data_IF_549400665824
#
_entry.id   IF_549400665824
#
_cell.length_a   1.000
_cell.length_b   1.000
_cell.length_c   1.000
_cell.angle_alpha   90.00
_cell.angle_beta   90.00
_cell.angle_gamma   90.00
#
_symmetry.space_group_name_H-M   'P 1'
#
loop_
_entity.id
_entity.type
_entity.pdbx_description
1 polymer ?
#
# COMPACT_ATOMS: atom_id res chain seq x y z
N UNK A 1 -28.36 -21.59 -54.29
CA UNK A 1 -27.02 -21.64 -53.69
C UNK A 1 -26.58 -20.03 -52.87
N UNK A 2 -27.26 -19.92 -51.03
CA UNK A 2 -27.57 -18.99 -50.52
C UNK A 2 -25.66 -18.87 -50.31
N UNK A 3 -25.62 -17.74 -50.15
CA UNK A 3 -24.24 -16.55 -49.57
C UNK A 3 -24.73 -16.34 -48.00
N UNK A 4 -24.32 -16.50 -46.73
CA UNK A 4 -24.91 -16.17 -45.73
C UNK A 4 -23.67 -14.71 -45.41
N UNK A 5 -24.35 -13.84 -44.67
CA UNK A 5 -23.08 -12.93 -44.48
C UNK A 5 -23.06 -12.97 -43.35
N UNK A 6 -22.08 -13.25 -42.47
CA UNK A 6 -21.86 -13.59 -40.74
C UNK A 6 -21.32 -12.07 -40.63
N UNK A 7 -22.23 -11.29 -40.46
CA UNK A 7 -21.40 -10.11 -39.51
C UNK A 7 -20.86 -10.54 -38.02
N UNK A 8 -19.80 -9.94 -38.47
CA UNK A 8 -19.24 -9.99 -36.95
C UNK A 8 -19.46 -9.15 -35.77
N UNK A 9 -20.02 -9.08 -34.84
CA UNK A 9 -20.86 -8.56 -33.61
C UNK A 9 -19.41 -8.56 -33.02
N UNK A 10 -18.44 -7.26 -33.70
CA UNK A 10 -17.47 -6.70 -31.88
C UNK A 10 -18.03 -6.37 -30.53
N UNK A 11 -18.06 -7.05 -30.02
CA UNK A 11 -18.58 -6.62 -28.44
C UNK A 11 -17.07 -5.94 -27.85
N UNK A 12 -17.54 -4.61 -27.97
CA UNK A 12 -17.27 -3.32 -26.91
C UNK A 12 -17.11 -4.14 -25.70
N UNK A 13 -16.08 -4.54 -25.29
CA UNK A 13 -16.34 -4.57 -23.72
C UNK A 13 -15.92 -3.11 -23.70
N UNK A 14 -16.96 -2.22 -22.82
CA UNK A 14 -16.91 -1.21 -22.32
C UNK A 14 -16.05 -0.55 -20.82
N UNK A 15 -14.65 -0.64 -21.40
CA UNK A 15 -14.05 -0.02 -20.30
C UNK A 15 -14.25 0.98 -19.48
N UNK A 16 -15.20 0.48 -18.37
CA UNK A 16 -15.41 1.84 -17.58
C UNK A 16 -13.92 2.58 -16.88
N UNK A 17 -14.00 3.61 -17.08
CA UNK A 17 -13.14 4.33 -17.05
C UNK A 17 -13.67 4.82 -15.95
N UNK A 18 -13.17 4.44 -14.94
CA UNK A 18 -13.25 4.70 -13.23
C UNK A 18 -12.46 5.96 -12.80
N UNK A 19 -13.47 7.12 -13.07
CA UNK A 19 -12.97 8.59 -13.23
C UNK A 19 -13.96 8.50 -11.48
N UNK A 20 -13.07 7.67 -10.29
CA UNK A 20 -13.28 7.90 -9.07
C UNK A 20 -12.82 9.09 -8.85
N UNK A 21 -13.30 10.20 -8.73
CA UNK A 21 -12.49 11.88 -8.57
C UNK A 21 -11.78 11.58 -7.35
N UNK A 22 -10.73 12.34 -7.45
CA UNK A 22 -9.83 12.48 -6.50
C UNK A 22 -9.93 13.06 -5.26
N UNK A 23 -9.84 12.51 -3.95
CA UNK A 23 -10.50 12.81 -2.68
C UNK A 23 -9.55 14.07 -2.24
N UNK A 24 -9.61 15.10 -1.77
CA UNK A 24 -8.88 15.98 -1.04
C UNK A 24 -8.24 15.48 0.03
N UNK A 25 -7.17 15.35 0.55
CA UNK A 25 -6.13 15.08 2.03
C UNK A 25 -6.85 16.13 2.84
N UNK A 26 -7.09 15.95 3.94
CA UNK A 26 -7.56 16.78 5.17
C UNK A 26 -6.77 16.55 6.55
N UNK A 27 -5.83 15.43 6.52
CA UNK A 27 -5.56 14.87 7.58
C UNK A 27 -4.42 13.73 7.45
N UNK A 28 -4.04 13.88 8.35
CA UNK A 28 -2.69 12.71 8.23
C UNK A 28 -2.44 12.10 9.86
N UNK A 29 -2.93 11.12 9.79
CA UNK A 29 -2.72 10.39 10.81
C UNK A 29 -1.45 9.25 10.96
N UNK A 30 -0.91 9.39 11.89
CA UNK A 30 0.64 8.28 12.69
C UNK A 30 0.26 7.22 13.51
N UNK A 31 0.50 6.50 12.80
CA UNK A 31 0.42 4.62 13.65
C UNK A 31 1.84 4.43 14.16
N UNK A 32 1.82 3.82 15.57
CA UNK A 32 2.87 2.75 15.73
C UNK A 32 1.94 1.54 15.21
N UNK A 33 2.29 0.34 14.56
CA UNK A 33 2.32 -0.82 14.49
C UNK A 33 2.59 -1.87 15.27
N UNK A 34 2.19 -2.51 15.83
CA UNK A 34 2.87 -4.06 16.61
C UNK A 34 1.99 -4.97 16.35
N UNK A 35 2.75 -6.28 15.91
CA UNK A 35 2.28 -7.85 15.51
C UNK A 35 3.23 -8.78 15.94
N UNK A 36 2.95 -9.45 16.80
CA UNK A 36 3.09 -11.04 16.93
C UNK A 36 2.84 -12.03 15.73
N UNK A 37 3.71 -11.91 14.86
CA UNK A 37 3.96 -12.93 14.15
C UNK A 37 3.75 -13.91 14.00
N UNK A 38 4.95 -14.58 14.74
CA UNK A 38 4.91 -15.79 15.55
C UNK A 38 4.46 -16.02 16.32
N UNK A 39 3.59 -17.08 17.19
CA UNK A 39 3.00 -16.99 18.57
C UNK A 39 3.87 -18.26 19.33
N UNK A 40 5.59 -18.52 18.69
CA UNK A 40 6.28 -19.57 19.51
C UNK A 40 7.67 -18.27 19.68
N UNK A 41 7.13 -17.15 19.46
CA UNK A 41 8.41 -15.77 19.85
C UNK A 41 7.30 -14.75 20.19
N UNK A 42 7.22 -15.10 21.51
CA UNK A 42 5.86 -13.85 21.72
C UNK A 42 6.33 -12.51 22.31
N UNK A 43 7.90 -12.59 22.36
CA UNK A 43 8.20 -11.01 22.56
C UNK A 43 8.70 -10.47 21.61
N UNK A 44 8.80 -11.52 20.46
CA UNK A 44 9.22 -10.42 19.05
C UNK A 44 8.17 -10.03 18.51
N UNK A 45 7.99 -9.09 18.42
CA UNK A 45 6.95 -8.48 17.46
C UNK A 45 7.45 -7.63 16.58
N UNK A 46 6.67 -7.77 15.47
CA UNK A 46 6.98 -6.86 14.15
C UNK A 46 6.97 -5.66 14.50
N UNK A 47 7.69 -4.24 14.04
CA UNK A 47 6.49 -3.19 14.25
C UNK A 47 7.14 -2.12 13.15
N UNK A 48 6.48 -1.43 12.65
CA UNK A 48 5.85 -0.17 11.94
C UNK A 48 5.35 0.76 11.90
N UNK A 49 5.90 2.02 11.24
CA UNK A 49 5.11 3.28 11.39
C UNK A 49 4.53 2.99 10.01
N UNK A 50 2.99 3.51 10.42
CA UNK A 50 1.98 3.55 9.27
C UNK A 50 1.35 5.19 9.31
N UNK A 51 0.92 5.31 8.02
CA UNK A 51 0.39 6.72 7.65
C UNK A 51 -1.06 6.10 7.56
N UNK A 52 -2.36 6.78 7.68
CA UNK A 52 -3.66 7.02 7.50
C UNK A 52 -3.62 8.49 6.73
N UNK A 53 -3.88 8.50 4.96
CA UNK A 53 -4.33 9.62 4.86
C UNK A 53 -5.85 10.00 4.62
N UNK A 54 -6.52 10.99 5.45
CA UNK A 54 -7.59 11.27 5.09
C UNK A 54 -8.55 12.39 4.60
N UNK A 55 -9.24 12.18 3.83
CA UNK A 55 -9.95 12.93 3.24
C UNK A 55 -11.39 13.32 3.48
N UNK A 56 -12.74 13.80 2.64
CA UNK A 56 -13.78 13.88 3.12
C UNK A 56 -14.87 12.28 3.13
N UNK A 57 -14.11 11.79 1.96
CA UNK A 57 -14.85 10.70 1.53
C UNK A 57 -13.95 9.49 1.22
N UNK A 58 -12.83 9.45 1.41
CA UNK A 58 -11.85 8.82 1.04
C UNK A 58 -10.65 8.66 2.28
N UNK A 59 -9.97 7.42 2.27
CA UNK A 59 -8.96 7.43 3.18
C UNK A 59 -8.07 6.16 2.29
N UNK A 60 -7.17 6.81 3.03
CA UNK A 60 -5.92 5.02 2.52
C UNK A 60 -4.87 5.04 3.78
N UNK A 61 -4.56 3.68 3.85
CA UNK A 61 -3.81 3.30 5.00
C UNK A 61 -2.69 2.79 4.34
N UNK A 62 -1.37 3.15 4.93
CA UNK A 62 -0.03 2.81 4.11
C UNK A 62 0.98 2.55 5.22
N UNK A 63 2.32 1.88 4.57
CA UNK A 63 3.38 1.99 5.53
C UNK A 63 4.19 3.13 4.87
N UNK A 64 4.46 3.92 6.33
CA UNK A 64 5.35 4.88 6.16
C UNK A 64 6.75 4.53 6.16
N UNK A 65 7.10 4.02 7.24
CA UNK A 65 8.38 3.46 6.68
C UNK A 65 8.87 2.88 5.58
N UNK A 66 7.88 2.31 4.53
CA UNK A 66 7.88 2.25 3.11
C UNK A 66 8.14 3.50 2.35
N UNK A 67 7.24 4.55 2.71
CA UNK A 67 7.45 5.43 2.09
C UNK A 67 8.81 6.24 2.07
N UNK A 68 9.19 6.55 3.42
CA UNK A 68 10.78 7.12 3.83
C UNK A 68 11.66 6.83 2.77
N UNK A 69 11.62 5.26 3.00
CA UNK A 69 13.18 4.34 1.90
C UNK A 69 12.50 4.36 1.04
N UNK A 70 11.52 4.74 0.63
CA UNK A 70 11.43 4.71 -0.96
C UNK A 70 11.67 6.27 -1.75
N UNK A 71 11.67 7.46 -1.04
CA UNK A 71 12.30 8.18 -0.83
C UNK A 71 13.45 8.68 -0.82
N UNK A 72 14.24 7.98 -0.10
CA UNK A 72 15.29 7.63 0.60
C UNK A 72 16.56 7.36 -0.79
N UNK A 73 15.66 6.02 -1.02
CA UNK A 73 16.30 5.30 -1.91
C UNK A 73 16.49 6.25 -3.38
N UNK A 74 15.11 7.21 -3.84
CA UNK A 74 15.32 8.04 -4.83
C UNK A 74 16.29 8.75 -4.70
N UNK A 75 16.55 9.38 -3.75
CA UNK A 75 17.35 10.57 -3.40
C UNK A 75 18.69 10.36 -3.53
N UNK A 76 19.50 8.77 -2.97
CA UNK A 76 20.74 8.20 -3.53
C UNK A 76 21.17 8.06 -4.49
N UNK A 77 19.87 7.74 -5.50
CA UNK A 77 19.75 7.16 -6.95
C UNK A 77 19.80 8.51 -8.01
N UNK A 78 19.38 9.67 -7.62
CA UNK A 78 19.32 10.91 -8.55
C UNK A 78 20.70 11.89 -8.27
N UNK A 79 21.27 11.35 -6.78
CA UNK A 79 22.81 11.98 -5.93
C UNK A 79 23.61 11.15 -7.33
N UNK A 80 23.52 10.06 -6.97
CA UNK A 80 24.53 9.09 -8.30
C UNK A 80 24.64 9.23 -9.57
N UNK A 81 23.54 9.70 -10.15
CA UNK A 81 23.08 9.79 -11.39
C UNK A 81 23.91 11.44 -12.03
N UNK A 82 23.71 12.15 -10.76
CA UNK A 82 24.38 13.32 -11.43
C UNK A 82 25.97 13.32 -10.85
N UNK A 83 26.31 12.86 -9.99
CA UNK A 83 27.88 12.12 -9.61
C UNK A 83 28.33 11.50 -11.10
N UNK A 84 27.33 10.53 -11.42
CA UNK A 84 28.30 9.73 -12.92
C UNK A 84 28.03 10.42 -13.84
N UNK A 85 27.20 11.53 -14.16
CA UNK A 85 27.43 12.41 -15.25
C UNK A 85 28.60 12.37 -16.40
N UNK A 86 28.50 11.57 -17.26
CA UNK A 86 29.60 11.54 -18.03
C UNK A 86 30.65 9.61 -17.97
N UNK A 87 30.28 9.07 -17.20
CA UNK A 87 30.34 7.31 -17.08
C UNK A 87 29.76 6.36 -17.25
N UNK A 88 29.53 5.48 -17.90
CA UNK A 88 29.10 4.53 -18.25
C UNK A 88 29.02 3.31 -17.01
N UNK A 89 29.38 3.69 -15.91
CA UNK A 89 29.25 2.91 -14.88
C UNK A 89 28.14 2.30 -14.19
N UNK A 90 27.83 1.12 -13.28
CA UNK A 90 27.03 0.14 -12.56
C UNK A 90 26.68 1.05 -11.99
N UNK A 91 25.36 1.41 -11.40
CA UNK A 91 24.72 1.75 -10.50
C UNK A 91 24.85 0.93 -9.23
N UNK A 92 25.61 1.18 -8.09
CA UNK A 92 25.58 0.11 -7.26
C UNK A 92 24.86 1.05 -6.16
N UNK A 93 23.09 0.21 -6.46
CA UNK A 93 22.29 0.32 -5.05
C UNK A 93 22.63 -0.87 -4.09
N UNK A 94 23.51 0.19 -3.38
CA UNK A 94 23.87 -1.13 -2.11
C UNK A 94 22.78 -1.36 -0.97
N UNK A 95 22.14 -2.37 -1.54
CA UNK A 95 20.59 -2.64 -0.73
C UNK A 95 21.38 -3.05 0.72
N UNK A 96 21.14 -1.75 1.72
CA UNK A 96 20.83 -2.13 2.71
C UNK A 96 20.01 -2.88 3.40
N UNK A 97 20.34 -3.71 4.73
CA UNK A 97 19.41 -4.73 4.77
C UNK A 97 18.10 -4.20 5.62
N UNK A 98 17.28 -3.51 4.55
CA UNK A 98 16.23 -2.93 5.32
C UNK A 98 15.14 -3.74 5.51
N UNK A 99 14.48 -3.63 7.10
CA UNK A 99 13.92 -4.36 7.59
C UNK A 99 12.58 -4.05 6.88
N UNK A 100 11.75 -5.35 6.47
CA UNK A 100 10.67 -5.82 5.77
C UNK A 100 9.59 -4.80 6.22
N UNK A 101 9.15 -4.27 5.03
CA UNK A 101 7.76 -3.35 5.40
C UNK A 101 6.03 -3.50 4.95
N UNK A 102 5.24 -3.35 5.06
CA UNK A 102 3.93 -3.59 4.51
C UNK A 102 3.94 -3.31 3.50
N UNK A 103 3.72 -4.30 2.50
CA UNK A 103 3.15 -3.73 0.82
C UNK A 103 1.85 -3.48 0.20
N UNK A 104 1.63 -3.46 1.72
CA UNK A 104 -0.13 -3.33 1.25
C UNK A 104 -0.76 -2.11 1.24
N UNK A 105 -1.29 -1.53 0.54
CA UNK A 105 -2.49 -0.25 0.77
C UNK A 105 -4.05 -0.66 0.52
N UNK A 106 -4.53 0.14 1.55
CA UNK A 106 -5.74 -0.13 1.85
C UNK A 106 -6.67 1.11 1.63
N UNK A 107 -7.61 1.19 0.83
CA UNK A 107 -8.02 2.57 0.05
C UNK A 107 -9.72 2.04 0.70
N UNK A 108 -10.34 3.40 1.43
CA UNK A 108 -11.78 3.36 2.03
C UNK A 108 -12.03 4.56 1.36
N UNK A 109 -13.93 4.19 0.37
CA UNK A 109 -13.91 5.10 -0.38
C UNK A 109 -15.72 5.35 0.24
N UNK A 110 -15.67 6.17 1.16
CA UNK A 110 -17.37 6.33 1.99
C UNK A 110 -18.73 5.92 1.55
N UNK A 111 -18.46 6.86 0.38
CA UNK A 111 -19.86 7.06 -0.44
C UNK A 111 -20.31 5.91 -1.89
N UNK A 112 -19.14 5.82 -1.83
CA UNK A 112 -19.19 4.24 -3.39
C UNK A 112 -19.20 3.31 -2.36
N UNK A 113 -19.11 3.31 -0.83
CA UNK A 113 -19.29 2.13 -0.31
C UNK A 113 -18.16 0.80 -1.12
N UNK A 114 -16.97 1.07 -1.35
CA UNK A 114 -15.69 0.42 -1.55
C UNK A 114 -14.40 0.27 -1.12
N UNK A 115 -14.05 -0.57 -1.29
CA UNK A 115 -12.61 -0.94 -0.24
C UNK A 115 -11.45 -1.29 -1.48
N UNK A 116 -10.28 -0.71 -1.64
CA UNK A 116 -9.27 -1.46 -2.25
C UNK A 116 -8.34 -1.84 -1.34
N UNK A 117 -7.65 -3.29 -2.20
CA UNK A 117 -6.66 -3.53 -1.48
C UNK A 117 -5.16 -3.14 -2.50
N UNK A 118 -4.51 -2.44 -2.44
CA UNK A 118 -3.42 -2.40 -3.69
C UNK A 118 -2.25 -3.52 -2.68
N UNK A 119 -1.97 -3.94 -3.55
CA UNK A 119 -0.84 -4.92 -2.88
C UNK A 119 0.48 -5.42 -4.40
N UNK A 120 1.62 -4.93 -3.61
CA UNK A 120 2.57 -5.07 -4.47
C UNK A 120 3.63 -5.97 -4.02
N UNK A 121 3.88 -6.94 -5.69
CA UNK A 121 4.87 -8.21 -5.48
C UNK A 121 5.83 -7.55 -6.24
N UNK A 122 5.77 -7.91 -7.64
CA UNK A 122 6.61 -6.83 -8.50
C UNK A 122 6.07 -5.89 -9.06
N UNK A 123 4.83 -6.16 -9.27
CA UNK A 123 3.87 -5.19 -10.22
C UNK A 123 2.62 -5.03 -9.13
N UNK A 124 2.26 -3.61 -8.97
CA UNK A 124 1.07 -3.50 -8.32
C UNK A 124 -0.31 -3.99 -8.73
N UNK A 125 -1.01 -4.32 -7.94
CA UNK A 125 -2.25 -4.93 -7.70
C UNK A 125 -3.15 -4.53 -7.35
N UNK A 126 -4.46 -4.25 -8.11
CA UNK A 126 -5.65 -3.95 -7.29
C UNK A 126 -6.86 -5.00 -6.75
N UNK A 127 -7.08 -4.82 -6.08
CA UNK A 127 -8.57 -5.82 -5.56
C UNK A 127 -9.38 -4.64 -5.51
N UNK A 128 -10.56 -4.59 -5.48
CA UNK A 128 -11.66 -3.93 -5.52
C UNK A 128 -12.77 -5.37 -4.57
N UNK A 129 -13.34 -4.71 -3.65
CA UNK A 129 -14.19 -5.23 -2.62
C UNK A 129 -15.47 -4.27 -2.30
N UNK A 130 -16.14 -4.72 -1.65
CA UNK A 130 -17.34 -3.64 -0.95
C UNK A 130 -16.52 -3.46 0.51
N UNK A 131 -16.90 -2.13 0.69
CA UNK A 131 -16.77 -1.70 2.37
C UNK A 131 -17.17 -2.47 3.00
N UNK A 132 -16.43 -3.25 4.44
CA UNK A 132 -16.95 -4.12 5.65
C UNK A 132 -17.77 -3.07 5.67
N UNK A 133 -19.17 -4.04 6.80
CA UNK A 133 -20.23 -3.49 7.06
C UNK A 133 -19.67 -4.00 9.00
N UNK A 134 -18.18 -3.27 9.36
CA UNK A 134 -17.88 -3.81 10.91
C UNK A 134 -19.66 -3.57 11.94
N UNK A 135 -20.21 -4.48 12.74
CA UNK A 135 -20.53 -4.10 13.49
C UNK A 135 -20.22 -3.56 15.20
N UNK A 136 -19.89 -2.43 15.66
CA UNK A 136 -19.31 -1.62 16.44
C UNK A 136 -20.77 -1.90 17.62
N UNK A 137 -20.15 -2.39 18.81
CA UNK A 137 -20.95 -2.16 20.38
C UNK A 137 -19.83 -0.85 20.79
N UNK A 138 -20.57 0.47 20.78
CA UNK A 138 -19.65 1.32 21.66
C UNK A 138 -20.43 1.23 23.23
N UNK A 139 -19.30 1.66 23.84
CA UNK A 139 -19.60 1.56 25.57
C UNK A 139 -19.61 2.79 25.68
N UNK A 140 -19.67 2.92 27.01
CA UNK A 140 -19.75 4.24 27.97
C UNK A 140 -17.98 5.04 28.42
N UNK A 141 -17.06 3.21 28.38
CA UNK A 141 -15.77 3.69 28.92
C UNK A 141 -14.86 4.96 27.92
N UNK A 142 -14.25 5.77 28.54
CA UNK A 142 -13.76 7.09 27.83
C UNK A 142 -12.18 6.74 28.32
N UNK A 143 -11.51 7.25 27.09
CA UNK A 143 -9.68 7.46 28.12
C UNK A 143 -9.11 8.35 27.00
N UNK A 144 -8.19 8.77 27.07
CA UNK A 144 -7.20 9.86 26.32
C UNK A 144 -6.17 9.16 25.94
N UNK A 145 -5.60 9.66 24.95
CA UNK A 145 -4.25 9.28 24.13
C UNK A 145 -3.28 10.20 23.22
N UNK A 146 -2.52 10.87 24.04
CA UNK A 146 -2.10 11.75 23.62
C UNK A 146 -2.72 13.50 23.56
N UNK A 147 -3.52 13.19 24.98
CA UNK A 147 -4.73 14.56 24.74
C UNK A 147 -6.02 14.39 24.33
N UNK A 148 -6.16 13.24 22.80
CA UNK A 148 -7.22 13.31 22.20
C UNK A 148 -8.36 12.78 22.94
N UNK A 149 -10.07 13.25 23.38
CA UNK A 149 -10.52 12.11 23.70
C UNK A 149 -11.18 11.22 23.15
N UNK A 150 -10.96 10.14 23.59
CA UNK A 150 -11.62 9.30 23.13
C UNK A 150 -12.59 8.02 23.80
N UNK A 151 -13.56 7.32 23.46
CA UNK A 151 -14.40 6.65 23.19
C UNK A 151 -14.13 4.85 23.30
N UNK A 152 -14.59 3.66 23.55
CA UNK A 152 -14.43 2.68 23.46
C UNK A 152 -15.27 2.11 22.34
N UNK A 153 -14.84 1.10 21.95
CA UNK A 153 -16.20 0.11 20.96
C UNK A 153 -15.43 -0.76 20.84
N UNK A 154 -16.42 -2.14 20.63
CA UNK A 154 -15.93 -3.41 20.52
C UNK A 154 -16.46 -4.13 19.12
N UNK A 155 -15.71 -5.11 19.06
CA UNK A 155 -16.71 -5.89 17.56
C UNK A 155 -15.59 -6.92 17.70
N UNK A 156 -16.16 -8.20 16.60
CA UNK A 156 -15.70 -9.18 16.14
C UNK A 156 -15.38 -9.33 14.66
N UNK A 157 -14.33 -9.48 14.51
CA UNK A 157 -13.99 -8.85 13.03
C UNK A 157 -12.61 -9.75 12.24
N UNK A 158 -12.78 -10.48 11.24
CA UNK A 158 -12.25 -10.96 10.99
C UNK A 158 -11.13 -11.75 11.68
N UNK A 159 -12.03 -12.73 12.34
CA UNK A 159 -11.74 -13.90 12.99
C UNK A 159 -10.95 -13.35 14.20
N UNK A 160 -10.95 -11.49 14.73
CA UNK A 160 -10.39 -11.19 16.20
C UNK A 160 -11.43 -10.66 16.96
N UNK A 161 -11.68 -10.29 18.16
CA UNK A 161 -12.00 -9.72 19.24
C UNK A 161 -11.29 -8.03 19.25
N UNK A 162 -11.57 -7.30 18.42
CA UNK A 162 -11.21 -6.01 18.88
C UNK A 162 -11.99 -5.16 19.62
N UNK A 163 -11.24 -4.49 19.85
CA UNK A 163 -11.24 -3.10 20.97
C UNK A 163 -10.72 -1.83 20.66
N UNK A 164 -11.43 -0.90 20.15
CA UNK A 164 -10.66 0.02 19.18
C UNK A 164 -11.46 1.50 20.48
N UNK A 165 -10.46 2.70 20.42
CA UNK A 165 -10.39 3.84 21.01
C UNK A 165 -10.85 4.79 19.99
N UNK A 166 -11.79 5.16 19.43
CA UNK A 166 -12.01 6.55 18.33
C UNK A 166 -12.58 7.75 19.44
N UNK A 167 -12.27 9.21 18.63
CA UNK A 167 -12.06 10.36 18.76
C UNK A 167 -13.53 10.72 18.29
N UNK A 168 -14.81 11.32 18.93
CA UNK A 168 -15.84 11.87 18.46
C UNK A 168 -15.35 13.14 17.76
N UNK A 169 -14.50 13.72 18.07
CA UNK A 169 -14.49 15.21 17.99
C UNK A 169 -13.35 15.02 16.81
N UNK A 170 -13.46 14.24 16.10
CA UNK A 170 -12.25 13.98 15.04
C UNK A 170 -13.46 13.38 14.32
N UNK A 171 -14.38 13.96 13.33
CA UNK A 171 -15.76 13.56 12.83
C UNK A 171 -14.93 12.69 11.25
N UNK A 172 -13.93 11.77 11.49
CA UNK A 172 -13.40 10.89 10.43
C UNK A 172 -14.06 9.71 10.68
N UNK A 173 -14.91 9.12 9.49
CA UNK A 173 -15.16 7.44 9.58
C UNK A 173 -13.66 6.46 9.64
N UNK A 174 -12.63 7.10 9.48
CA UNK A 174 -11.80 6.13 8.99
C UNK A 174 -10.71 5.74 10.54
N UNK A 175 -9.78 4.66 10.22
CA UNK A 175 -9.24 3.79 10.95
C UNK A 175 -8.21 3.21 10.58
N UNK A 176 -7.38 2.40 10.84
CA UNK A 176 -6.05 1.90 10.90
C UNK A 176 -6.45 0.44 10.12
N UNK A 177 -6.02 0.17 9.66
CA UNK A 177 -5.65 -1.25 8.63
C UNK A 177 -7.13 -1.68 7.83
N UNK A 178 -8.19 -2.64 8.42
CA UNK A 178 -9.56 -2.22 7.83
C UNK A 178 -10.39 -2.14 8.72
N UNK A 179 -10.04 -1.44 9.62
CA UNK A 179 -10.92 -0.76 10.89
C UNK A 179 -11.80 0.25 10.46
N UNK A 180 -12.78 0.59 10.24
CA UNK A 180 -13.81 1.67 9.63
C UNK A 180 -15.16 1.83 10.29
N UNK A 181 -15.84 3.03 10.45
CA UNK A 181 -17.31 2.86 10.28
C UNK A 181 -17.79 3.32 11.92
N UNK A 182 -16.51 3.43 12.90
CA UNK A 182 -16.65 4.17 13.91
C UNK A 182 -17.27 6.55 13.86
N UNK A 183 -18.33 6.37 14.54
CA UNK A 183 -18.64 7.84 14.39
C UNK A 183 -17.87 9.19 15.14
N UNK A 184 -16.13 8.83 14.47
CA UNK A 184 -15.19 9.70 15.14
C UNK A 184 -13.77 8.45 14.47
N UNK A 185 -12.79 9.43 14.31
CA UNK A 185 -11.68 8.43 13.81
C UNK A 185 -10.85 7.57 15.19
N UNK A 186 -10.95 6.42 14.23
CA UNK A 186 -10.25 5.69 15.72
C UNK A 186 -8.41 5.64 15.75
N UNK A 187 -8.64 6.02 17.17
CA UNK A 187 -7.26 7.07 17.66
C UNK A 187 -6.46 5.38 17.84
N UNK A 188 -7.08 4.47 18.62
CA UNK A 188 -5.60 3.38 18.98
C UNK A 188 -7.00 1.86 18.69
N UNK A 189 -6.50 1.09 18.27
CA UNK A 189 -6.76 -0.31 18.19
C UNK A 189 -6.20 -1.72 18.78
N UNK A 190 -6.99 -2.68 19.18
CA UNK A 190 -5.55 -3.81 19.53
C UNK A 190 -7.00 -4.81 19.55
N UNK A 191 -6.43 -6.40 19.13
CA UNK A 191 -7.54 -7.38 19.67
C UNK A 191 -6.87 -7.53 21.07
N UNK A 192 -8.25 -8.37 21.23
CA UNK A 192 -8.38 -8.89 22.95
C UNK A 192 -7.16 -9.27 23.23
N UNK A 193 -6.33 -10.34 22.82
CA UNK A 193 -4.95 -10.81 23.26
C UNK A 193 -3.66 -9.59 23.09
N UNK A 194 -3.73 -8.50 22.56
CA UNK A 194 -2.99 -7.54 22.49
C UNK A 194 -1.36 -7.92 21.17
N UNK A 195 -1.96 -8.99 20.41
CA UNK A 195 -1.17 -9.46 19.44
C UNK A 195 -0.81 -8.87 18.12
N UNK A 196 -2.12 -7.92 17.95
CA UNK A 196 -2.13 -6.93 16.83
C UNK A 196 -2.16 -5.67 17.77
N UNK A 197 -2.00 -4.39 17.49
CA UNK A 197 -2.16 -3.01 18.23
C UNK A 197 -1.83 -1.84 17.16
N UNK A 198 -2.50 -1.28 17.17
CA UNK A 198 -2.15 0.43 16.28
C UNK A 198 -2.45 1.45 17.72
N UNK A 199 -1.46 1.71 17.52
CA UNK A 199 -1.04 3.59 18.68
C UNK A 199 -1.24 4.13 17.78
N UNK A 200 -1.67 5.70 18.65
CA UNK A 200 -1.62 6.81 18.16
C UNK A 200 -0.28 7.01 17.99
N UNK A 201 0.22 7.82 16.91
CA UNK A 201 1.24 8.69 17.07
C UNK A 201 1.82 10.19 16.98
N UNK A 202 0.67 10.61 16.48
CA UNK A 202 0.56 11.91 16.51
C UNK A 202 -0.70 12.04 14.66
N UNK A 203 -0.93 13.28 14.75
CA UNK A 203 -1.91 14.17 13.55
C UNK A 203 -1.30 15.26 13.18
N UNK A 204 -1.86 14.95 11.90
CA UNK A 204 -1.35 16.20 10.84
C UNK A 204 -2.43 17.02 9.88
N UNK A 205 -2.40 18.52 9.84
CA UNK A 205 -2.78 18.95 9.05
C UNK A 205 -2.43 18.89 8.31
N UNK A 206 -3.40 18.45 7.13
CA UNK A 206 -2.75 18.61 5.48
C UNK A 206 -2.98 19.92 5.36
N UNK A 207 -2.29 20.98 5.49
CA UNK A 207 -2.25 22.33 4.73
C UNK A 207 -1.49 22.82 3.30
N UNK A 208 -2.55 23.64 2.68
CA UNK A 208 -1.92 23.88 0.98
C UNK A 208 -0.72 24.11 0.57
N UNK A 209 0.72 23.70 1.53
CA UNK A 209 1.90 23.96 1.41
C UNK A 209 2.21 23.23 -0.01
N UNK A 210 2.81 23.77 -0.97
CA UNK A 210 2.70 23.13 -2.45
C UNK A 210 2.95 21.89 -2.31
N UNK A 211 2.32 21.20 -3.52
CA UNK A 211 2.32 19.99 -4.17
C UNK A 211 4.29 19.24 -3.73
N UNK A 212 4.12 18.42 -3.31
CA UNK A 212 4.85 17.50 -3.14
C UNK A 212 5.26 16.88 -4.91
N UNK A 213 5.87 17.68 -5.40
CA UNK A 213 6.13 17.02 -7.17
C UNK A 213 6.27 15.98 -7.07
N UNK A 214 5.50 14.85 -7.45
CA UNK A 214 5.98 14.08 -8.47
C UNK A 214 5.63 14.79 -9.65
N UNK A 215 6.45 15.85 -10.35
CA UNK A 215 7.41 15.79 -11.41
C UNK A 215 7.73 14.52 -11.96
N UNK A 216 7.95 13.46 -12.70
CA UNK A 216 8.89 12.82 -13.27
C UNK A 216 9.96 13.88 -13.87
N UNK A 217 10.94 14.23 -13.24
CA UNK A 217 11.72 14.79 -13.35
C UNK A 217 12.47 14.78 -14.14
N UNK A 218 12.68 15.03 -15.76
CA UNK A 218 13.20 14.63 -16.87
C UNK A 218 15.14 14.85 -16.09
N UNK A 219 15.45 13.94 -16.21
CA UNK A 219 17.29 13.20 -15.58
C UNK A 219 18.00 13.80 -17.01
N UNK A 220 18.80 14.71 -17.33
CA UNK A 220 19.91 15.07 -18.20
C UNK A 220 20.57 14.11 -18.19
N UNK A 221 20.53 12.83 -19.15
CA UNK A 221 21.72 11.55 -19.20
C UNK A 221 22.57 11.99 -19.85
N UNK A 222 24.43 11.51 -19.94
CA UNK A 222 25.36 11.58 -19.77
C UNK A 222 25.30 11.98 -21.86
N UNK A 223 24.86 11.53 -22.67
CA UNK A 223 24.22 11.54 -23.62
C UNK A 223 23.65 12.63 -24.36
N UNK A 224 23.30 13.08 -23.53
CA UNK A 224 22.61 14.87 -23.76
C UNK A 224 21.05 14.43 -23.87
N UNK A 225 20.61 13.53 -23.88
CA UNK A 225 18.83 13.57 -23.90
C UNK A 225 18.86 13.66 -22.62
N UNK A 226 17.15 13.83 -22.60
CA UNK A 226 16.40 13.65 -21.30
C UNK A 226 15.93 12.25 -20.99
N UNK A 227 15.57 11.60 -20.26
CA UNK A 227 15.14 10.28 -20.21
C UNK A 227 14.33 10.60 -18.31
N UNK A 228 12.85 10.62 -18.65
CA UNK A 228 12.29 9.74 -17.55
C UNK A 228 13.06 8.63 -16.84
N UNK A 229 13.34 8.61 -15.42
CA UNK A 229 14.11 7.25 -15.29
C UNK A 229 12.47 6.55 -14.16
N UNK A 230 12.10 5.45 -14.78
CA UNK A 230 10.76 4.77 -14.21
C UNK A 230 11.60 3.67 -13.42
N UNK A 231 11.38 3.90 -12.43
CA UNK A 231 11.86 2.85 -11.46
C UNK A 231 11.12 1.67 -11.52
N UNK A 232 11.22 0.52 -11.39
CA UNK A 232 10.75 -0.57 -11.53
C UNK A 232 10.06 -0.75 -9.90
N UNK A 233 8.79 -0.42 -9.90
CA UNK A 233 8.57 -0.11 -8.43
C UNK A 233 9.26 0.92 -7.52
N UNK A 234 8.99 1.54 -7.44
CA UNK A 234 9.01 2.81 -6.67
C UNK A 234 7.86 3.76 -7.20
N UNK A 235 7.12 3.49 -7.92
CA UNK A 235 5.86 4.39 -8.47
C UNK A 235 4.71 4.56 -7.29
N UNK A 236 4.76 5.68 -6.96
CA UNK A 236 3.57 5.71 -6.35
C UNK A 236 3.58 5.91 -4.46
N UNK A 237 4.41 5.64 -3.87
CA UNK A 237 3.89 5.31 -2.44
C UNK A 237 4.13 7.04 -1.71
N UNK A 238 5.11 7.88 -2.39
CA UNK A 238 5.70 9.10 -2.14
C UNK A 238 3.84 10.10 -2.53
N UNK A 239 3.05 9.31 -3.29
CA UNK A 239 1.72 10.27 -3.95
C UNK A 239 1.35 10.56 -2.73
N UNK A 240 1.08 9.72 -1.35
CA UNK A 240 0.74 9.51 -0.37
C UNK A 240 0.64 10.50 0.79
N UNK A 241 1.85 11.77 -0.09
CA UNK A 241 1.94 12.80 0.78
C UNK A 241 1.93 13.97 -0.10
N UNK A 242 1.16 13.72 -0.66
CA UNK A 242 0.19 14.52 -1.90
C UNK A 242 -0.74 15.22 -1.49
N UNK A 243 -2.03 16.40 -1.99
CA UNK A 243 -2.87 16.87 -1.34
C UNK A 243 -4.50 15.55 -1.90
N UNK A 244 -4.27 14.69 -2.68
CA UNK A 244 -4.97 14.04 -3.33
C UNK A 244 -5.25 12.25 -2.86
N UNK A 245 -6.14 11.77 -1.97
CA UNK A 245 -6.34 10.61 -2.64
C UNK A 245 -7.08 9.82 -3.56
N UNK A 246 -6.18 8.95 -4.66
CA UNK A 246 -6.58 9.23 -5.27
C UNK A 246 -6.23 7.04 -5.61
N UNK A 247 -7.19 6.54 -6.39
CA UNK A 247 -6.67 5.02 -7.00
C UNK A 247 -5.22 4.89 -7.79
N UNK A 248 -3.64 4.12 -7.76
CA UNK A 248 -3.43 3.85 -8.85
C UNK A 248 -3.57 4.22 -10.31
N UNK A 249 -3.40 4.59 -11.29
CA UNK A 249 -3.74 4.32 -12.96
C UNK A 249 -2.96 2.96 -13.17
N UNK A 250 -1.79 2.51 -12.61
CA UNK A 250 -0.68 1.86 -13.10
C UNK A 250 -1.40 -0.12 -12.21
N UNK A 251 -2.05 -0.21 -11.84
CA UNK A 251 -2.33 -1.01 -11.11
C UNK A 251 -3.14 -2.13 -11.55
N UNK A 252 -2.57 -3.70 -11.89
CA UNK A 252 -3.07 -4.17 -12.75
C UNK A 252 -4.47 -5.12 -11.33
N UNK A 253 -5.81 -4.77 -12.35
CA UNK A 253 -6.83 -5.39 -11.29
C UNK A 253 -7.34 -6.54 -11.74
N UNK A 254 -7.41 -7.25 -10.33
CA UNK A 254 -7.05 -9.19 -9.72
C UNK A 254 -8.56 -9.06 -8.85
N UNK A 255 -8.01 -10.16 -8.63
CA UNK A 255 -8.86 -10.70 -7.42
C UNK A 255 -8.23 -11.50 -6.32
N UNK A 256 -8.59 -11.72 -4.76
CA UNK A 256 -7.84 -12.03 -4.10
C UNK A 256 -7.41 -13.30 -4.27
N UNK A 257 -7.85 -14.20 -5.16
CA UNK A 257 -7.88 -16.01 -6.08
C UNK A 257 -6.81 -15.48 -6.67
N UNK A 258 -6.37 -14.89 -7.60
CA UNK A 258 -5.76 -14.71 -8.21
C UNK A 258 -4.39 -14.31 -7.98
N UNK A 259 -4.58 -13.30 -6.89
CA UNK A 259 -3.10 -12.96 -5.82
C UNK A 259 -2.34 -13.65 -5.45
N UNK A 260 -3.42 -14.94 -4.41
CA UNK A 260 -3.24 -15.77 -3.44
C UNK A 260 -2.19 -16.82 -5.19
N UNK A 261 -2.27 -16.88 -5.84
CA UNK A 261 -1.72 -18.03 -6.86
C UNK A 261 -0.84 -17.08 -7.24
N UNK A 262 -0.48 -16.37 -7.72
CA UNK A 262 0.77 -15.53 -8.45
C UNK A 262 1.27 -15.69 -6.62
N UNK A 263 1.40 -15.37 -5.65
CA UNK A 263 1.83 -15.60 -4.23
C UNK A 263 2.66 -17.06 -3.88
N UNK A 264 1.88 -17.83 -4.67
CA UNK A 264 2.02 -19.80 -4.41
C UNK A 264 2.73 -20.12 -5.38
N UNK A 265 3.38 -19.15 -6.60
CA UNK A 265 3.71 -19.08 -7.69
C UNK A 265 5.34 -18.66 -7.67
N UNK A 266 4.97 -17.63 -7.07
CA UNK A 266 6.46 -17.04 -6.07
C UNK A 266 6.65 -17.51 -5.32
N UNK A 267 6.53 -18.11 -4.14
CA UNK A 267 7.17 -19.21 -3.27
C UNK A 267 7.65 -20.54 -3.88
N UNK A 268 6.74 -20.36 -4.75
CA UNK A 268 7.68 -22.28 -5.02
C UNK A 268 8.70 -21.87 -6.37
N UNK A 269 8.88 -21.14 -6.94
CA UNK A 269 10.48 -20.89 -8.00
C UNK A 269 10.29 -18.94 -7.77
N UNK A 270 11.33 -18.35 -6.85
CA UNK A 270 11.12 -17.05 -6.69
C UNK A 270 12.02 -16.66 -8.16
N UNK A 271 13.07 -16.80 -8.64
CA UNK A 271 14.03 -16.72 -9.62
C UNK A 271 12.83 -16.54 -11.49
N UNK A 272 12.21 -17.41 -11.57
CA UNK A 272 11.37 -17.79 -12.58
C UNK A 272 9.95 -16.79 -12.20
N UNK A 273 9.73 -16.62 -11.20
CA UNK A 273 8.75 -15.67 -11.14
C UNK A 273 9.17 -14.32 -11.49
N UNK A 274 10.26 -13.94 -11.12
CA UNK A 274 10.83 -12.78 -11.13
C UNK A 274 11.01 -12.08 -12.69
N UNK A 275 11.92 -13.73 -13.38
CA UNK A 275 12.10 -13.30 -14.86
C UNK A 275 10.74 -13.04 -15.81
N UNK A 276 10.06 -13.97 -15.17
CA UNK A 276 8.36 -13.67 -16.06
C UNK A 276 8.19 -12.40 -16.03
N UNK A 277 7.87 -11.85 -14.42
CA UNK A 277 7.36 -10.59 -14.57
C UNK A 277 8.21 -9.28 -15.09
N UNK A 278 9.12 -9.59 -14.86
CA UNK A 278 10.13 -8.78 -15.83
C UNK A 278 10.24 -8.91 -17.40
N UNK A 279 10.25 -10.05 -18.12
CA UNK A 279 9.67 -10.65 -19.32
C UNK A 279 8.46 -9.28 -19.99
N UNK A 280 7.75 -9.32 -18.72
CA UNK A 280 6.34 -8.65 -19.16
C UNK A 280 6.12 -7.43 -19.17
N UNK A 281 7.17 -6.60 -18.92
CA UNK A 281 6.95 -5.21 -18.69
C UNK A 281 8.01 -4.73 -19.81
N UNK A 282 8.83 -5.20 -20.60
CA UNK A 282 9.72 -5.13 -21.56
C UNK A 282 9.22 -4.98 -22.94
N UNK A 283 7.80 -5.42 -23.18
CA UNK A 283 6.85 -5.46 -24.22
C UNK A 283 6.23 -4.27 -24.53
N UNK A 284 6.40 -3.17 -23.75
CA UNK A 284 5.86 -1.59 -23.36
C UNK A 284 6.27 -0.76 -24.12
N UNK A 285 7.40 -0.25 -25.20
CA UNK A 285 7.24 1.00 -25.49
C UNK A 285 8.04 1.47 -24.58
N UNK A 286 9.29 1.42 -23.93
CA UNK A 286 9.97 2.74 -23.00
C UNK A 286 11.03 2.15 -22.61
N UNK A 287 12.04 2.74 -23.17
CA UNK A 287 13.62 2.61 -23.23
C UNK A 287 14.11 2.05 -21.93
N UNK A 288 13.65 0.91 -21.80
CA UNK A 288 14.41 -0.07 -20.40
C UNK A 288 16.29 0.67 -20.35
N UNK A 289 16.68 0.72 -19.44
CA UNK A 289 17.68 0.86 -18.78
C UNK A 289 18.29 -0.78 -18.70
N UNK A 290 18.94 -1.02 -20.56
CA UNK A 290 19.17 -2.26 -20.31
C UNK A 290 21.17 -2.16 -19.42
N UNK A 291 20.73 -2.50 -18.09
CA UNK A 291 21.56 -3.04 -16.99
C UNK A 291 21.06 -4.52 -16.45
N UNK A 292 21.58 -5.37 -17.12
CA UNK A 292 20.98 -6.62 -16.22
C UNK A 292 21.65 -6.44 -14.89
N UNK A 293 21.37 -5.76 -14.47
CA UNK A 293 21.84 -5.72 -12.65
C UNK A 293 21.61 -7.17 -12.55
N UNK A 294 22.07 -8.10 -12.48
CA UNK A 294 22.58 -9.62 -11.56
C UNK A 294 21.74 -9.08 -10.32
N UNK A 295 20.67 -8.98 -9.43
CA UNK A 295 19.81 -9.04 -8.52
C UNK A 295 20.67 -10.85 -7.86
N UNK A 296 21.74 -10.86 -7.53
CA UNK A 296 21.86 -12.16 -6.65
C UNK A 296 20.80 -11.86 -5.11
N UNK A 297 19.52 -12.56 -5.37
CA UNK A 297 18.99 -13.03 -4.70
C UNK A 297 19.83 -13.69 -3.64
N UNK A 298 19.44 -13.33 -2.51
CA UNK A 298 20.27 -13.99 -0.85
C UNK A 298 20.04 -15.40 -0.76
N UNK A 299 20.99 -16.56 -1.23
CA UNK A 299 20.75 -17.64 -1.26
C UNK A 299 20.46 -18.51 -0.36
N UNK A 300 19.94 -18.27 0.50
CA UNK A 300 19.22 -18.51 1.43
C UNK A 300 17.56 -17.02 2.59
N UNK A 301 16.73 -16.82 1.83
CA UNK A 301 16.09 -16.35 2.70
C UNK A 301 15.36 -16.82 3.26
N UNK A 302 16.07 -16.83 4.72
CA UNK A 302 15.07 -17.42 6.20
C UNK A 302 13.31 -17.24 5.86
N UNK A 303 12.57 -18.02 5.73
CA UNK A 303 11.46 -17.72 5.46
C UNK A 303 10.90 -17.48 6.83
N UNK A 304 10.08 -15.92 6.93
CA UNK A 304 9.36 -15.13 7.95
C UNK A 304 8.12 -16.10 8.35
N UNK A 305 8.78 -16.81 9.54
CA UNK A 305 6.95 -18.13 10.28
C UNK A 305 6.45 -16.38 10.28
N UNK A 306 4.81 -16.89 9.66
CA UNK A 306 3.64 -16.19 9.92
C UNK A 306 2.75 -17.16 10.31
N UNK A 307 2.72 -17.44 11.74
CA UNK A 307 1.47 -18.52 12.24
C UNK A 307 0.87 -17.54 12.96
N UNK A 308 0.61 -16.39 13.36
CA UNK A 308 -0.25 -15.22 12.99
C UNK A 308 -0.93 -14.27 12.54
N UNK A 309 -1.46 -14.54 11.44
CA UNK A 309 -2.21 -13.29 10.30
C UNK A 309 -3.42 -12.74 10.97
N UNK A 310 -3.10 -11.37 10.42
CA UNK A 310 -4.00 -10.33 11.06
C UNK A 310 -5.42 -10.84 10.90
N UNK A 311 -5.78 -11.17 9.60
CA UNK A 311 -7.15 -11.97 9.21
C UNK A 311 -6.74 -13.33 9.85
N UNK A 312 -7.68 -13.99 11.07
CA UNK A 312 -7.88 -15.31 10.80
C UNK A 312 -9.05 -15.47 10.58
N UNK A 313 -8.98 -17.16 10.76
CA UNK A 313 -10.32 -18.00 9.72
C UNK A 313 -11.38 -17.22 10.44
N UNK A 314 -12.48 -16.81 9.98
CA UNK A 314 -13.68 -16.78 10.94
C UNK A 314 -14.02 -18.05 11.80
N UNK A 315 -14.45 -18.04 12.49
CA UNK A 315 -15.14 -19.42 13.44
C UNK A 315 -16.52 -19.48 12.60
N UNK A 316 -17.04 -20.86 12.20
CA UNK A 316 -18.30 -20.98 11.61
C UNK A 316 -19.41 -21.44 12.68
#
# INVERSE_FOLDING_TARGET
MKILKATLIISLIGSTAFAQSADKALARVRYSFSHMRDTTQRDNFYTENMLLVIGKNASVYTSYDKINRDEEMKKKLEEQIKNQAGTTGSININGSSYKPVTPIDYFYFINENKFFTKERIITSYLIEETAPKINWKITKDTASFSGVKCQKATTYFKGRNWIAWFAPELPFQSGPWKLNGLPGLIVEAHDEKNEVKFQFAGIDKVTETAPAKETEQPVAMANGGTGIIKFAGMDGSASYLGNEIKLPTDAVKTTQKEIDKLKEARDKDPQGFLNAQLASRNTGGSFGVTNTTRISAPSSIKKMVLNNPIELPEKK
#
